data_IF_976954491620
#
_entry.id   IF_976954491620
#
_cell.length_a   1.000
_cell.length_b   1.000
_cell.length_c   1.000
_cell.angle_alpha   90.00
_cell.angle_beta   90.00
_cell.angle_gamma   90.00
#
_symmetry.space_group_name_H-M   'P 1'
#
loop_
_entity.id
_entity.type
_entity.pdbx_description
1 polymer ?
#
# COMPACT_ATOMS: atom_id res chain seq x y z
N UNK A 1 24.93 27.08 3.91
CA UNK A 1 24.63 26.82 2.63
C UNK A 1 23.43 26.35 2.42
N UNK A 2 23.09 25.50 3.21
CA UNK A 2 21.90 24.78 3.19
C UNK A 2 20.58 25.42 3.28
N UNK A 3 20.81 26.80 3.30
CA UNK A 3 19.15 27.54 3.60
C UNK A 3 19.10 27.80 2.28
N UNK A 4 19.63 28.39 1.40
CA UNK A 4 19.99 29.17 -0.04
C UNK A 4 19.13 28.16 -0.83
N UNK A 5 18.93 27.22 -1.29
CA UNK A 5 18.46 26.13 -2.18
C UNK A 5 16.80 26.03 -1.73
N UNK A 6 16.27 25.89 -0.07
CA UNK A 6 15.26 26.12 0.27
C UNK A 6 14.35 27.25 0.27
N UNK A 7 15.36 28.45 -0.01
CA UNK A 7 14.17 29.82 0.20
C UNK A 7 14.21 29.82 -0.91
N UNK A 8 14.87 29.57 -2.24
CA UNK A 8 14.83 29.57 -3.53
C UNK A 8 13.76 28.94 -4.05
N UNK A 9 13.82 27.63 -3.46
CA UNK A 9 12.70 26.17 -3.98
C UNK A 9 11.25 27.12 -3.56
N UNK A 10 11.35 27.57 -2.16
CA UNK A 10 9.90 28.38 -1.74
C UNK A 10 9.47 29.38 -2.78
N UNK A 11 10.64 30.11 -3.30
CA UNK A 11 9.71 31.33 -3.98
C UNK A 11 9.19 30.83 -5.63
N UNK A 12 10.19 29.82 -5.78
CA UNK A 12 9.47 28.56 -7.01
C UNK A 12 7.78 28.26 -7.43
N UNK A 13 7.83 27.59 -5.46
CA UNK A 13 6.47 27.38 -5.08
C UNK A 13 5.26 28.53 -4.72
N UNK A 14 5.69 29.67 -5.37
CA UNK A 14 4.70 30.84 -5.13
C UNK A 14 3.59 31.10 -6.30
N UNK A 15 4.29 30.45 -7.28
CA UNK A 15 3.11 30.17 -8.57
C UNK A 15 2.16 28.92 -8.42
N UNK A 16 2.47 28.19 -7.39
CA UNK A 16 1.25 26.67 -7.07
C UNK A 16 0.33 27.92 -6.18
N UNK A 17 0.71 28.71 -5.24
CA UNK A 17 -0.94 29.63 -4.65
C UNK A 17 -1.93 29.91 -5.16
N UNK A 18 -1.61 30.09 -7.04
CA UNK A 18 -2.72 30.44 -7.68
C UNK A 18 -3.65 29.03 -7.88
N UNK A 19 -3.42 27.40 -7.33
CA UNK A 19 -4.08 26.60 -7.67
C UNK A 19 -4.57 26.32 -6.20
N UNK A 20 -6.34 26.14 -6.28
CA UNK A 20 -7.23 26.22 -5.25
C UNK A 20 -7.29 25.13 -4.19
N UNK A 21 -7.26 25.58 -3.02
CA UNK A 21 -6.92 24.33 -1.81
C UNK A 21 -7.51 24.75 -0.83
N UNK A 22 -7.46 24.24 0.45
CA UNK A 22 -7.94 24.64 1.29
C UNK A 22 -7.09 25.64 2.27
N UNK A 23 -7.30 26.31 3.37
CA UNK A 23 -7.08 27.50 3.61
C UNK A 23 -5.62 26.77 4.79
N UNK A 24 -4.45 27.74 5.08
CA UNK A 24 -3.82 26.86 6.40
C UNK A 24 -4.11 26.65 7.50
N UNK A 25 -4.65 25.66 8.01
CA UNK A 25 -4.59 25.54 9.60
C UNK A 25 -3.28 25.65 10.65
N UNK A 26 -2.64 26.36 10.48
CA UNK A 26 -1.02 25.67 10.99
C UNK A 26 -0.37 26.85 10.24
N UNK A 27 0.82 27.41 11.44
CA UNK A 27 2.21 28.15 10.07
C UNK A 27 2.65 26.62 10.11
N UNK A 28 2.82 26.21 11.40
CA UNK A 28 3.97 24.62 11.16
C UNK A 28 3.70 23.45 10.90
N UNK A 29 1.82 23.45 10.46
CA UNK A 29 2.08 21.72 10.15
C UNK A 29 0.82 22.02 8.62
N UNK A 30 0.67 23.09 8.61
CA UNK A 30 -0.75 23.48 7.56
C UNK A 30 -1.83 22.87 7.50
N UNK A 31 -2.03 22.05 6.28
CA UNK A 31 -3.22 21.22 6.71
C UNK A 31 -2.68 19.89 7.11
N UNK A 32 -1.27 19.56 7.48
CA UNK A 32 -1.38 17.94 7.82
C UNK A 32 -1.60 17.30 8.48
N UNK A 33 -1.89 18.11 9.84
CA UNK A 33 -1.98 17.66 10.73
C UNK A 33 -4.30 16.73 11.26
N UNK A 34 -4.54 17.74 10.20
CA UNK A 34 -6.40 17.53 9.92
C UNK A 34 -6.11 16.02 8.78
N UNK A 35 -5.05 16.47 7.80
CA UNK A 35 -5.21 15.55 7.03
C UNK A 35 -4.97 13.80 7.51
N UNK A 36 -4.18 14.02 7.97
CA UNK A 36 -2.91 12.01 8.74
C UNK A 36 -3.45 12.38 10.07
N UNK A 37 -4.17 13.03 10.91
CA UNK A 37 -4.65 12.31 12.18
C UNK A 37 -5.47 11.49 12.29
N UNK A 38 -6.03 11.29 13.55
CA UNK A 38 -6.63 9.86 14.29
C UNK A 38 -8.24 9.89 13.38
N UNK A 39 -8.70 11.56 13.41
CA UNK A 39 -10.22 11.84 13.04
C UNK A 39 -10.34 12.60 11.95
N UNK A 40 -9.31 12.30 10.79
CA UNK A 40 -8.93 13.11 9.28
C UNK A 40 -10.06 12.60 8.50
N UNK A 41 -10.53 11.47 8.51
CA UNK A 41 -11.67 10.96 7.51
C UNK A 41 -12.47 11.82 7.12
N UNK A 42 -13.28 12.38 7.80
CA UNK A 42 -13.98 13.38 7.07
C UNK A 42 -13.10 14.77 6.59
N UNK A 43 -12.58 15.55 6.90
CA UNK A 43 -11.75 16.63 6.27
C UNK A 43 -11.38 15.93 5.04
N UNK A 44 -10.34 15.00 5.00
CA UNK A 44 -9.44 14.33 4.18
C UNK A 44 -10.59 13.94 2.76
N UNK A 45 -12.00 12.89 3.05
CA UNK A 45 -12.83 13.38 2.14
C UNK A 45 -13.07 14.54 1.53
N UNK A 46 -13.96 15.53 2.48
CA UNK A 46 -14.18 16.68 2.04
C UNK A 46 -12.81 17.55 1.17
N UNK A 47 -12.25 17.72 1.49
CA UNK A 47 -10.83 18.07 0.80
C UNK A 47 -10.65 17.71 -0.80
N UNK A 48 -10.20 16.05 -0.42
CA UNK A 48 -10.18 15.33 -1.94
C UNK A 48 -10.94 15.03 -2.72
N UNK A 49 -12.26 15.47 -2.19
CA UNK A 49 -13.41 15.68 -3.67
C UNK A 49 -14.45 16.96 -3.88
N UNK A 50 -13.90 18.05 -3.15
CA UNK A 50 -14.11 19.64 -3.36
C UNK A 50 -13.46 20.28 -4.28
N UNK A 51 -12.41 19.97 -4.71
CA UNK A 51 -11.58 19.99 -5.52
C UNK A 51 -11.49 19.50 -6.93
N UNK A 52 -11.31 19.90 -8.17
CA UNK A 52 -11.37 18.63 -9.14
C UNK A 52 -9.65 19.01 -10.06
N UNK A 53 -9.45 18.21 -10.39
CA UNK A 53 -8.51 18.18 -11.04
C UNK A 53 -6.64 18.33 -10.37
N UNK A 54 -6.94 19.38 -9.77
CA UNK A 54 -5.30 19.56 -8.40
C UNK A 54 -5.85 20.48 -7.37
N UNK A 55 -5.38 20.21 -6.67
CA UNK A 55 -5.77 21.21 -4.97
C UNK A 55 -4.03 21.57 -4.77
N UNK A 56 -4.20 22.95 -3.93
CA UNK A 56 -2.94 23.00 -2.80
C UNK A 56 -2.62 23.00 -1.85
N UNK A 57 -2.48 21.57 -1.53
CA UNK A 57 -2.09 21.70 0.01
C UNK A 57 -1.05 22.75 0.99
N UNK A 58 -1.61 23.63 1.76
CA UNK A 58 -0.44 23.76 2.60
C UNK A 58 -0.10 22.82 3.45
N UNK A 59 1.57 22.97 3.46
CA UNK A 59 2.43 21.95 3.94
C UNK A 59 3.09 22.24 5.57
N UNK A 60 4.19 22.03 5.82
CA UNK A 60 5.26 22.13 7.01
C UNK A 60 5.99 23.61 6.42
N UNK A 61 5.74 24.51 7.96
CA UNK A 61 6.45 25.72 7.57
C UNK A 61 6.20 26.55 6.50
N UNK A 62 4.72 26.46 6.11
CA UNK A 62 4.61 26.92 4.48
C UNK A 62 4.78 26.82 3.50
N UNK A 63 5.12 25.42 3.29
CA UNK A 63 5.84 24.81 1.60
C UNK A 63 4.33 24.42 1.34
N UNK A 64 4.29 24.36 -0.06
CA UNK A 64 3.28 24.33 -0.57
C UNK A 64 3.69 22.53 -1.35
N UNK A 65 2.41 21.91 -1.26
CA UNK A 65 2.38 20.66 -1.82
C UNK A 65 1.35 20.40 -2.49
N UNK A 66 1.38 19.89 -3.50
CA UNK A 66 0.21 19.46 -4.58
C UNK A 66 -0.82 18.41 -4.13
N UNK A 67 -1.48 17.58 -4.95
CA UNK A 67 -2.45 16.91 -4.53
C UNK A 67 -3.31 16.59 -6.04
N UNK A 68 -3.21 16.00 -6.75
CA UNK A 68 -3.48 15.62 -8.48
C UNK A 68 -4.37 14.56 -8.43
N UNK A 69 -5.54 14.85 -9.04
CA UNK A 69 -6.34 13.53 -9.48
C UNK A 69 -7.15 13.79 -10.75
N UNK A 70 -5.81 14.99 -11.65
CA UNK A 70 -6.69 14.95 -13.38
C UNK A 70 -6.11 13.33 -13.78
N UNK A 71 -6.66 12.88 -14.86
CA UNK A 71 -6.32 11.77 -15.52
C UNK A 71 -4.67 12.20 -16.25
N UNK A 72 -4.99 12.65 -16.74
CA UNK A 72 -3.44 13.88 -17.96
C UNK A 72 -2.88 13.62 -17.27
N UNK A 73 -2.70 14.47 -16.39
CA UNK A 73 -1.39 14.70 -15.10
C UNK A 73 -0.91 13.51 -14.20
N UNK A 74 -1.51 12.61 -13.75
CA UNK A 74 -1.28 11.70 -13.50
C UNK A 74 -0.59 10.48 -14.63
N UNK A 75 -1.06 10.20 -15.83
CA UNK A 75 -0.86 9.82 -16.78
C UNK A 75 0.85 10.63 -17.05
N UNK A 76 1.19 11.59 -17.38
CA UNK A 76 1.85 12.09 -17.34
C UNK A 76 3.26 11.69 -16.70
N UNK A 77 2.78 11.73 -14.95
CA UNK A 77 3.61 11.35 -13.86
C UNK A 77 3.97 9.80 -13.90
N UNK A 78 2.93 9.02 -14.94
CA UNK A 78 3.72 7.33 -14.52
C UNK A 78 4.49 7.23 -15.42
N UNK A 79 4.05 7.90 -16.80
CA UNK A 79 4.60 7.88 -18.21
C UNK A 79 5.50 8.59 -18.51
N UNK A 80 5.12 10.08 -19.26
CA UNK A 80 6.31 10.81 -19.88
C UNK A 80 7.46 11.24 -18.96
N UNK A 81 7.55 11.85 -17.47
CA UNK A 81 7.97 11.86 -16.54
C UNK A 81 8.47 10.95 -15.35
N UNK A 82 8.15 9.83 -15.65
CA UNK A 82 8.56 8.49 -14.73
C UNK A 82 9.58 9.20 -14.06
N UNK A 83 10.60 9.40 -14.60
CA UNK A 83 12.15 9.16 -14.38
C UNK A 83 11.76 10.80 -13.67
N UNK A 84 11.10 11.52 -13.80
CA UNK A 84 11.30 13.10 -12.97
C UNK A 84 10.31 12.98 -11.55
N UNK A 85 10.14 11.75 -11.11
CA UNK A 85 9.62 12.12 -10.08
C UNK A 85 9.49 10.41 -9.31
N UNK A 86 10.61 11.11 -8.15
CA UNK A 86 10.64 9.88 -7.17
C UNK A 86 10.22 9.93 -5.60
N UNK A 87 10.12 8.79 -4.70
CA UNK A 87 9.42 8.64 -3.63
C UNK A 87 10.15 10.20 -2.94
N UNK A 88 9.54 10.41 -2.39
CA UNK A 88 10.14 11.49 -0.95
C UNK A 88 11.09 10.90 0.30
N UNK A 89 12.11 11.28 0.15
CA UNK A 89 13.49 10.77 0.97
C UNK A 89 12.97 10.60 2.00
N UNK A 90 11.87 11.64 3.26
CA UNK A 90 11.48 11.30 3.74
C UNK A 90 10.92 9.61 4.66
N UNK A 91 9.98 9.26 3.50
CA UNK A 91 9.30 7.76 3.07
C UNK A 91 10.49 6.69 3.04
N UNK A 92 11.77 6.86 2.01
CA UNK A 92 12.66 6.14 1.69
C UNK A 92 13.66 5.42 2.78
N UNK A 93 13.85 7.37 3.82
CA UNK A 93 14.65 7.05 5.28
C UNK A 93 13.70 6.09 6.00
N UNK A 94 12.37 6.55 6.59
CA UNK A 94 11.73 5.80 7.48
C UNK A 94 11.41 4.58 6.95
N UNK A 95 11.30 3.71 5.74
CA UNK A 95 11.44 2.51 5.24
C UNK A 95 12.57 1.61 6.00
N UNK A 96 13.61 2.33 5.34
CA UNK A 96 15.30 1.64 5.69
C UNK A 96 15.62 1.42 7.47
N UNK A 97 15.08 3.03 7.45
CA UNK A 97 15.34 2.81 9.12
C UNK A 97 14.83 1.81 10.14
N UNK A 98 13.02 1.45 9.79
CA UNK A 98 12.34 0.74 10.41
C UNK A 98 12.49 -0.66 9.95
N UNK A 99 12.28 -1.19 8.84
CA UNK A 99 12.41 -2.17 7.93
C UNK A 99 13.95 -2.74 7.40
N UNK A 100 14.68 -1.86 7.42
CA UNK A 100 15.84 -2.05 6.88
C UNK A 100 15.93 -2.33 4.95
N UNK A 101 16.99 -2.05 4.85
CA UNK A 101 17.04 -2.35 2.70
C UNK A 101 16.30 -3.31 2.50
N UNK A 102 15.06 -2.97 1.63
CA UNK A 102 14.06 -3.15 1.15
C UNK A 102 13.58 -2.54 -0.14
N UNK A 103 12.60 -3.23 -1.10
CA UNK A 103 12.17 -2.78 -2.15
C UNK A 103 11.85 -1.26 -1.67
N UNK A 104 11.14 -0.58 -1.21
CA UNK A 104 10.55 0.62 -0.69
C UNK A 104 11.50 1.61 -0.18
N UNK A 105 12.84 0.97 0.43
CA UNK A 105 14.08 2.03 1.01
C UNK A 105 15.10 2.03 -0.01
N UNK A 106 14.81 1.53 -1.15
CA UNK A 106 15.83 2.16 -2.40
C UNK A 106 15.70 2.65 -3.14
N UNK A 107 15.99 3.16 -4.44
CA UNK A 107 16.06 4.14 -5.55
C UNK A 107 16.74 3.67 -6.47
N UNK A 108 16.16 4.55 -7.78
CA UNK A 108 17.17 4.10 -8.78
C UNK A 108 17.22 2.62 -9.40
N UNK A 109 18.88 2.58 -9.92
CA UNK A 109 19.02 1.15 -10.52
C UNK A 109 19.14 -0.07 -9.78
N UNK A 110 18.91 0.07 -8.00
CA UNK A 110 19.22 -1.21 -7.00
C UNK A 110 17.91 -0.86 -6.96
N UNK A 111 16.99 0.24 -6.94
CA UNK A 111 15.34 -0.22 -6.90
C UNK A 111 15.12 -1.06 -8.24
N UNK A 112 15.19 -1.01 -9.16
CA UNK A 112 15.20 -1.53 -10.38
C UNK A 112 15.78 -3.15 -10.64
N UNK A 113 16.68 -3.57 -9.93
CA UNK A 113 17.10 -4.46 -9.78
C UNK A 113 16.79 -5.22 -8.65
N UNK A 114 16.23 -4.97 -7.56
CA UNK A 114 15.89 -5.83 -6.51
C UNK A 114 13.95 -6.15 -7.01
N UNK A 115 13.57 -5.11 -7.74
CA UNK A 115 12.38 -5.28 -8.26
C UNK A 115 12.02 -6.56 -9.54
N UNK A 116 13.26 -6.77 -10.15
CA UNK A 116 13.00 -7.49 -11.58
C UNK A 116 13.47 -8.78 -10.94
N UNK A 117 13.90 -8.56 -9.68
CA UNK A 117 14.29 -10.28 -8.97
C UNK A 117 12.72 -10.76 -7.94
N UNK A 118 12.45 -9.23 -7.90
CA UNK A 118 10.89 -10.17 -7.33
C UNK A 118 9.76 -10.35 -8.01
N UNK A 119 10.30 -10.07 -8.98
CA UNK A 119 8.88 -10.22 -10.38
C UNK A 119 8.17 -11.22 -10.61
N UNK A 120 9.50 -12.33 -10.82
CA UNK A 120 8.63 -13.76 -10.80
C UNK A 120 7.65 -14.16 -9.47
N UNK A 121 7.75 -13.30 -8.38
CA UNK A 121 7.18 -13.91 -6.82
C UNK A 121 5.45 -13.12 -7.20
N UNK A 122 5.29 -12.12 -7.78
CA UNK A 122 4.03 -11.83 -8.12
C UNK A 122 3.32 -12.06 -9.39
N UNK A 123 3.88 -13.26 -10.34
CA UNK A 123 3.34 -13.94 -11.34
C UNK A 123 2.71 -15.06 -11.32
N UNK A 124 0.92 -15.06 -11.94
CA UNK A 124 -0.36 -15.71 -12.13
C UNK A 124 -0.11 -16.86 -11.49
N UNK A 125 1.21 -17.75 -12.43
CA UNK A 125 1.85 -18.64 -11.74
C UNK A 125 2.17 -19.12 -10.40
N UNK A 126 2.98 -17.94 -10.14
CA UNK A 126 3.25 -18.10 -8.48
C UNK A 126 1.60 -17.99 -7.62
N UNK A 127 0.98 -16.86 -7.61
CA UNK A 127 -0.23 -16.71 -6.73
C UNK A 127 -1.23 -18.08 -7.06
N UNK A 128 -1.42 -18.49 -8.47
CA UNK A 128 -1.95 -19.89 -8.36
C UNK A 128 -1.55 -20.57 -7.39
N UNK A 129 -0.43 -21.08 -7.34
CA UNK A 129 0.11 -22.08 -6.54
C UNK A 129 -0.11 -22.08 -4.88
N UNK A 130 -0.35 -20.19 -4.68
CA UNK A 130 -0.53 -20.06 -3.33
C UNK A 130 -2.59 -20.57 -2.83
N UNK A 131 -3.43 -20.65 -3.99
CA UNK A 131 -4.53 -20.91 -3.94
C UNK A 131 -5.13 -21.90 -2.77
N UNK A 132 -4.10 -23.36 -2.43
CA UNK A 132 -4.60 -24.21 -1.66
C UNK A 132 -4.20 -23.55 -0.48
N UNK A 133 -3.26 -22.74 -0.26
CA UNK A 133 -2.72 -22.80 1.46
C UNK A 133 -4.07 -21.85 1.27
N UNK A 134 -4.43 -20.54 0.71
CA UNK A 134 -5.33 -19.41 0.74
C UNK A 134 -6.40 -20.16 1.19
N UNK A 135 -6.81 -21.51 1.29
CA UNK A 135 -8.26 -21.99 0.97
C UNK A 135 -8.09 -22.79 2.27
N UNK A 136 -6.69 -23.26 2.94
CA UNK A 136 -6.96 -23.94 3.89
C UNK A 136 -6.86 -22.79 5.21
N UNK A 137 -6.49 -21.68 5.34
CA UNK A 137 -5.93 -20.53 6.34
C UNK A 137 -7.68 -19.99 6.24
N UNK A 138 -8.28 -19.92 5.46
CA UNK A 138 -9.83 -19.30 4.67
C UNK A 138 -10.57 -20.17 5.73
N UNK A 139 -10.56 -21.91 5.40
CA UNK A 139 -11.43 -22.76 6.08
C UNK A 139 -10.83 -22.64 7.67
N UNK A 140 -9.65 -22.10 8.15
CA UNK A 140 -9.27 -21.98 10.15
C UNK A 140 -10.18 -20.90 10.14
N UNK A 141 -10.32 -19.72 9.13
CA UNK A 141 -11.11 -18.40 9.86
C UNK A 141 -12.73 -18.82 9.94
N UNK A 142 -12.89 -19.39 9.09
CA UNK A 142 -14.53 -19.81 9.12
C UNK A 142 -14.74 -20.86 10.46
N UNK A 143 -14.73 -21.46 10.78
CA UNK A 143 -13.96 -22.53 11.69
C UNK A 143 -14.16 -21.74 13.03
N UNK A 144 -13.34 -20.81 13.71
CA UNK A 144 -13.08 -19.46 14.71
C UNK A 144 -14.31 -18.91 14.27
N UNK A 145 -14.77 -17.95 13.27
CA UNK A 145 -16.04 -17.55 13.48
C UNK A 145 -17.02 -17.77 13.84
N UNK A 146 -17.50 -19.07 13.17
CA UNK A 146 -18.72 -20.41 13.50
C UNK A 146 -18.75 -20.44 15.27
N UNK A 147 -17.42 -20.74 15.67
CA UNK A 147 -17.01 -20.84 16.64
C UNK A 147 -17.33 -19.63 17.91
N UNK A 148 -17.20 -18.21 17.65
CA UNK A 148 -17.36 -17.15 18.34
C UNK A 148 -18.93 -16.72 18.32
N UNK A 149 -19.14 -16.90 17.09
CA UNK A 149 -20.88 -16.81 16.46
C UNK A 149 -21.82 -17.70 17.41
N UNK A 150 -21.57 -18.82 17.79
CA UNK A 150 -22.35 -19.97 18.12
C UNK A 150 -22.44 -18.98 19.86
N UNK A 151 -21.90 -18.56 20.35
CA UNK A 151 -21.86 -17.68 21.95
C UNK A 151 -23.05 -16.58 21.70
N UNK A 152 -23.98 -17.06 22.87
CA UNK A 152 -25.08 -16.89 22.79
C UNK A 152 -24.53 -15.02 23.07
N UNK A 153 -25.70 -14.28 22.37
CA UNK A 153 -25.24 -12.40 22.14
C UNK A 153 -23.66 -12.03 21.95
N UNK A 154 -23.00 -12.89 21.12
CA UNK A 154 -21.82 -12.41 20.89
C UNK A 154 -21.49 -11.83 19.53
N UNK A 155 -20.92 -10.46 19.92
CA UNK A 155 -20.39 -9.30 18.93
C UNK A 155 -19.27 -9.82 18.43
N UNK A 156 -18.83 -9.92 17.24
CA UNK A 156 -17.38 -10.43 16.84
C UNK A 156 -16.85 -9.32 16.12
N UNK A 157 -15.67 -9.07 16.57
CA UNK A 157 -14.52 -8.23 16.06
C UNK A 157 -13.90 -8.67 15.10
N UNK A 158 -14.47 -8.59 13.99
CA UNK A 158 -13.78 -8.60 12.31
C UNK A 158 -12.49 -8.43 11.84
N UNK A 159 -12.12 -7.22 12.25
CA UNK A 159 -11.01 -6.90 11.72
C UNK A 159 -10.03 -7.20 12.57
N UNK A 160 -9.92 -8.11 13.45
CA UNK A 160 -8.83 -8.35 14.24
C UNK A 160 -8.34 -10.14 13.47
N UNK A 161 -9.83 -10.63 13.32
CA UNK A 161 -9.45 -11.98 12.88
C UNK A 161 -9.48 -11.77 11.26
N UNK A 162 -9.62 -10.63 10.13
CA UNK A 162 -9.08 -10.66 8.99
C UNK A 162 -7.62 -10.25 9.36
N UNK A 163 -7.64 -9.55 10.20
CA UNK A 163 -5.75 -8.98 10.32
C UNK A 163 -5.19 -10.78 10.51
N UNK A 164 -5.35 -10.80 11.51
CA UNK A 164 -4.86 -12.08 11.51
C UNK A 164 -4.71 -13.50 10.30
N UNK A 165 -5.79 -13.57 9.91
CA UNK A 165 -6.25 -14.52 8.28
C UNK A 165 -5.11 -14.20 7.74
N UNK A 166 -4.90 -12.67 7.18
CA UNK A 166 -4.05 -11.83 6.47
C UNK A 166 -2.33 -12.42 6.62
N UNK A 167 -2.15 -12.05 8.10
CA UNK A 167 -1.04 -12.66 8.06
C UNK A 167 -0.25 -13.61 7.91
N UNK A 168 -1.30 -14.38 8.52
CA UNK A 168 -1.23 -15.97 8.28
C UNK A 168 -0.92 -16.49 6.77
N UNK A 169 -1.73 -16.02 6.26
CA UNK A 169 -1.82 -16.25 4.15
C UNK A 169 -0.39 -16.15 3.93
N UNK A 170 -0.08 -14.85 4.32
CA UNK A 170 1.52 -14.46 3.85
C UNK A 170 2.63 -14.99 4.40
N UNK A 171 2.69 -15.53 6.04
CA UNK A 171 3.42 -16.33 6.57
C UNK A 171 3.20 -17.88 5.80
N UNK A 172 2.53 -18.07 5.68
CA UNK A 172 2.27 -19.86 5.02
C UNK A 172 2.71 -19.93 3.64
N UNK A 173 2.09 -18.59 2.89
CA UNK A 173 1.82 -18.83 1.34
C UNK A 173 3.43 -18.39 1.32
N UNK A 174 4.24 -17.14 0.97
CA UNK A 174 4.80 -16.46 0.82
C UNK A 174 6.16 -16.67 1.57
N UNK A 175 6.29 -17.31 2.89
CA UNK A 175 7.19 -17.17 3.70
C UNK A 175 7.63 -18.63 4.17
N UNK A 176 6.51 -19.64 3.46
CA UNK A 176 6.45 -20.61 4.45
C UNK A 176 7.03 -21.03 5.97
N UNK A 177 6.28 -19.63 6.62
CA UNK A 177 6.30 -19.52 8.29
C UNK A 177 4.40 -19.55 9.17
N UNK A 178 4.39 -20.29 9.56
CA UNK A 178 2.95 -19.90 10.58
C UNK A 178 3.28 -19.08 11.70
N UNK A 179 2.40 -17.78 11.85
CA UNK A 179 3.21 -17.05 12.97
C UNK A 179 1.57 -17.50 14.30
N UNK A 180 1.02 -18.99 13.61
CA UNK A 180 -0.12 -19.45 14.68
C UNK A 180 -1.57 -19.34 14.40
N UNK A 181 -2.14 -20.39 15.67
CA UNK A 181 -3.12 -20.68 15.14
C UNK A 181 -4.49 -19.12 15.87
N UNK A 182 -5.00 -19.15 14.49
CA UNK A 182 -6.11 -18.05 14.34
C UNK A 182 -7.02 -17.88 15.67
N UNK A 183 -7.06 -18.43 16.79
CA UNK A 183 -7.94 -19.06 17.60
C UNK A 183 -7.45 -18.30 18.73
N UNK A 184 -5.73 -17.94 18.73
CA UNK A 184 -5.34 -17.49 19.71
C UNK A 184 -5.01 -16.26 19.70
N UNK A 185 -4.99 -15.10 21.34
CA UNK A 185 -4.91 -13.78 20.87
C UNK A 185 -3.50 -13.26 19.99
N UNK A 186 -3.61 -12.08 19.05
CA UNK A 186 -2.29 -11.64 18.33
C UNK A 186 -1.28 -12.00 19.12
N UNK A 187 -0.70 -12.27 18.13
CA UNK A 187 1.80 -12.21 18.51
C UNK A 187 2.14 -10.24 18.78
N UNK A 188 3.16 -10.83 19.90
CA UNK A 188 3.62 -8.86 19.69
C UNK A 188 3.96 -8.67 18.07
N UNK A 189 3.91 -9.32 17.15
CA UNK A 189 4.29 -9.32 15.50
C UNK A 189 2.97 -8.89 15.06
N UNK A 190 1.73 -9.21 15.11
CA UNK A 190 0.57 -8.97 14.85
C UNK A 190 0.32 -7.56 15.28
N UNK A 191 0.28 -7.42 16.72
CA UNK A 191 0.19 -5.95 17.54
C UNK A 191 1.48 -4.90 17.08
N UNK A 192 2.33 -5.72 16.75
CA UNK A 192 3.65 -4.16 16.35
C UNK A 192 3.19 -3.58 14.44
N UNK A 193 2.29 -4.55 14.08
CA UNK A 193 1.73 -4.50 12.65
C UNK A 193 0.83 -3.21 12.62
N UNK A 194 -0.21 -3.41 13.72
CA UNK A 194 -1.38 -2.60 13.81
C UNK A 194 -1.11 -1.30 14.47
N UNK A 195 -0.13 -1.52 15.23
CA UNK A 195 0.84 0.34 15.83
C UNK A 195 1.18 1.23 14.73
N UNK A 196 1.62 0.35 13.75
CA UNK A 196 2.96 1.03 12.67
C UNK A 196 2.01 2.42 11.85
N UNK A 197 0.70 1.46 11.37
CA UNK A 197 0.48 2.99 10.93
C UNK A 197 0.17 4.34 11.59
N UNK A 198 -0.71 4.33 12.87
CA UNK A 198 -0.90 5.18 13.64
C UNK A 198 0.24 5.82 14.44
N UNK A 199 1.03 5.39 14.68
CA UNK A 199 3.00 5.71 14.73
C UNK A 199 3.49 6.63 13.69
N UNK A 200 3.36 5.87 12.95
CA UNK A 200 3.85 6.87 11.36
C UNK A 200 3.06 8.18 11.32
N UNK A 201 2.22 7.99 11.64
CA UNK A 201 0.92 9.52 11.96
C UNK A 201 1.18 10.11 12.76
N UNK A 202 1.65 9.70 14.07
CA UNK A 202 2.17 10.39 15.38
C UNK A 202 3.43 11.18 14.89
N UNK A 203 4.41 10.57 14.55
CA UNK A 203 5.62 10.70 13.87
C UNK A 203 5.75 12.03 13.03
N UNK A 204 4.29 12.06 12.05
CA UNK A 204 4.55 12.92 10.86
C UNK A 204 5.35 14.30 10.45
N UNK A 205 4.89 15.11 12.32
CA UNK A 205 5.23 16.27 12.05
C UNK A 205 6.93 16.64 12.35
N UNK A 206 7.42 15.34 12.26
CA UNK A 206 9.02 15.19 12.48
C UNK A 206 9.53 14.98 11.34
N UNK A 207 8.79 13.91 10.02
CA UNK A 207 9.28 13.59 9.45
C UNK A 207 10.02 14.17 8.12
N UNK A 208 10.13 15.64 8.19
CA UNK A 208 11.07 16.53 7.54
C UNK A 208 12.72 16.35 8.13
N UNK A 209 12.76 16.22 9.33
CA UNK A 209 14.15 16.03 10.41
C UNK A 209 14.77 15.24 9.64
N UNK A 210 14.03 13.44 9.36
CA UNK A 210 14.85 12.48 9.14
C UNK A 210 15.66 12.47 7.92
N UNK A 211 15.73 13.16 6.79
CA UNK A 211 16.64 13.02 5.77
C UNK A 211 17.99 13.87 6.45
N UNK A 212 17.97 14.79 6.77
CA UNK A 212 18.40 15.92 8.32
C UNK A 212 19.55 14.85 9.15
N UNK A 213 18.67 14.12 9.56
CA UNK A 213 19.61 13.88 10.64
C UNK A 213 20.28 12.66 10.34
N UNK A 214 19.73 11.75 8.91
CA UNK A 214 20.39 10.45 8.59
C UNK A 214 21.63 11.07 7.87
N UNK A 215 21.42 11.99 7.25
CA UNK A 215 23.02 12.95 6.22
C UNK A 215 24.21 13.27 7.40
N UNK A 216 23.85 13.59 8.88
CA UNK A 216 24.97 13.79 9.62
C UNK A 216 24.80 13.08 10.62
N UNK A 217 24.32 12.22 10.89
CA UNK A 217 24.41 11.53 12.38
C UNK A 217 24.29 9.74 11.39
N UNK A 218 25.35 8.84 12.08
CA UNK A 218 25.55 7.25 11.62
C UNK A 218 24.14 7.05 12.70
N UNK A 219 23.79 5.70 11.72
CA UNK A 219 22.94 5.11 12.23
C UNK A 219 22.85 4.23 13.78
N UNK A 220 24.16 4.56 14.30
CA UNK A 220 24.02 3.97 15.42
C UNK A 220 23.67 5.18 16.35
N UNK A 221 24.21 6.15 16.32
CA UNK A 221 23.66 7.66 16.85
C UNK A 221 21.65 7.63 16.74
N UNK A 222 21.34 7.82 15.93
CA UNK A 222 20.45 7.54 15.38
C UNK A 222 19.75 6.63 16.19
N UNK A 223 19.51 5.78 16.68
CA UNK A 223 19.53 4.58 17.66
C UNK A 223 19.93 4.95 18.73
N UNK A 224 20.29 4.78 19.14
CA UNK A 224 21.07 5.64 20.50
C UNK A 224 20.02 6.59 20.69
N UNK A 225 19.54 7.89 20.08
CA UNK A 225 19.15 9.10 20.31
C UNK A 225 17.38 8.49 20.42
N UNK A 226 17.44 7.16 19.70
CA UNK A 226 15.71 6.81 19.61
C UNK A 226 15.72 5.99 20.78
N UNK A 227 16.27 5.51 20.97
CA UNK A 227 16.51 4.76 23.09
C UNK A 227 16.31 5.92 23.96
N UNK A 228 17.06 6.85 24.00
CA UNK A 228 17.07 7.63 25.42
C UNK A 228 15.97 9.18 25.25
N UNK A 229 15.37 9.23 23.84
CA UNK A 229 14.54 10.47 23.94
C UNK A 229 12.75 9.67 24.57
N UNK A 230 12.46 10.12 25.22
CA UNK A 230 11.20 10.08 25.82
C UNK A 230 9.99 10.26 25.29
N UNK A 231 10.02 10.07 24.32
CA UNK A 231 8.75 10.51 23.08
C UNK A 231 8.10 9.31 22.48
N UNK A 232 6.68 8.65 23.62
CA UNK A 232 6.18 7.73 23.21
C UNK A 232 6.13 7.41 22.21
N UNK A 233 5.63 8.40 20.81
CA UNK A 233 5.50 7.60 19.32
C UNK A 233 6.94 6.78 19.11
N UNK A 234 7.89 7.69 19.26
CA UNK A 234 9.45 7.73 18.72
C UNK A 234 9.76 5.77 19.47
N UNK A 235 9.50 6.18 21.30
CA UNK A 235 9.53 4.62 21.64
C UNK A 235 9.16 3.36 21.04
N UNK A 236 7.31 4.09 20.82
CA UNK A 236 6.93 2.78 19.91
C UNK A 236 7.64 2.25 18.27
N UNK A 237 7.86 3.31 17.57
CA UNK A 237 8.00 3.14 16.48
C UNK A 237 9.20 1.93 16.77
N UNK A 238 10.43 2.28 17.53
CA UNK A 238 11.67 1.71 17.96
C UNK A 238 11.13 0.25 17.79
N UNK A 239 10.11 0.00 18.96
CA UNK A 239 9.55 -1.47 19.54
C UNK A 239 8.96 -1.97 17.96
N UNK A 240 8.59 -1.63 17.82
CA UNK A 240 7.71 -1.86 16.15
C UNK A 240 8.98 -2.58 15.33
N UNK A 241 9.66 -1.48 15.10
CA UNK A 241 10.76 -1.79 14.44
C UNK A 241 11.39 -3.36 14.80
N UNK A 242 12.05 -3.57 16.36
CA UNK A 242 12.68 -4.17 16.89
C UNK A 242 12.03 -5.39 16.64
N UNK A 243 10.76 -5.80 17.04
CA UNK A 243 9.81 -6.71 16.75
C UNK A 243 10.00 -7.34 15.31
N UNK A 244 9.88 -6.23 14.25
CA UNK A 244 9.52 -7.11 13.05
C UNK A 244 10.66 -7.37 12.44
N UNK A 245 11.92 -6.68 13.04
CA UNK A 245 13.11 -7.40 12.70
C UNK A 245 13.52 -8.66 13.15
N UNK A 246 13.31 -8.76 14.00
CA UNK A 246 13.48 -10.10 14.96
C UNK A 246 12.80 -10.88 14.42
N UNK A 247 11.49 -11.14 14.13
CA UNK A 247 11.03 -11.69 13.41
C UNK A 247 11.42 -12.37 12.46
N UNK A 248 11.74 -10.96 11.65
CA UNK A 248 12.20 -11.72 10.18
C UNK A 248 13.33 -12.59 10.39
N UNK A 249 14.50 -11.90 11.10
CA UNK A 249 15.69 -12.75 11.39
C UNK A 249 15.23 -14.07 12.07
N UNK A 250 14.13 -14.62 12.79
CA UNK A 250 13.71 -15.91 13.24
C UNK A 250 13.48 -16.77 11.76
N UNK A 251 12.64 -15.82 10.98
CA UNK A 251 12.30 -16.66 9.98
C UNK A 251 13.26 -17.39 8.72
N UNK A 252 14.03 -16.35 8.91
CA UNK A 252 15.51 -16.32 7.89
C UNK A 252 15.89 -17.16 8.46
N UNK A 253 16.42 -17.16 10.03
CA UNK A 253 17.47 -18.56 10.54
C UNK A 253 16.95 -19.86 10.50
N UNK A 254 15.45 -20.12 10.50
CA UNK A 254 14.69 -21.17 10.27
C UNK A 254 14.78 -21.78 9.00
N UNK A 255 14.74 -20.97 7.84
CA UNK A 255 14.98 -21.33 6.71
C UNK A 255 16.22 -21.92 6.28
N UNK A 256 17.25 -21.11 6.58
CA UNK A 256 18.76 -21.63 6.47
C UNK A 256 18.65 -22.81 7.10
N UNK A 257 18.26 -23.06 8.33
CA UNK A 257 18.96 -24.24 9.41
C UNK A 257 18.01 -25.29 8.57
N UNK A 258 16.29 -25.10 7.80
CA UNK A 258 15.61 -25.99 6.59
C UNK A 258 16.94 -26.80 5.77
N UNK A 259 16.95 -25.84 5.35
CA UNK A 259 17.90 -26.01 3.79
C UNK A 259 19.99 -26.45 4.35
N UNK A 260 20.14 -26.63 5.40
CA UNK A 260 21.24 -27.26 5.80
C UNK A 260 20.96 -28.69 6.29
N UNK A 261 19.97 -29.03 6.65
CA UNK A 261 19.44 -30.59 7.25
C UNK A 261 18.80 -31.36 6.19
N UNK A 262 18.46 -30.39 4.88
CA UNK A 262 17.73 -31.45 3.61
C UNK A 262 19.32 -31.94 3.01
N UNK A 263 18.60 -33.30 2.17
CA UNK A 263 19.27 -33.84 1.31
C UNK A 263 18.99 -32.76 0.23
N UNK A 264 19.95 -33.12 -0.70
CA UNK A 264 20.33 -32.19 -2.15
C UNK A 264 18.68 -32.60 -3.11
N UNK A 265 17.88 -33.70 -2.95
CA UNK A 265 16.88 -34.09 -3.44
C UNK A 265 15.48 -33.13 -3.16
N UNK A 266 15.43 -33.36 -1.52
CA UNK A 266 14.90 -32.05 -0.93
C UNK A 266 15.04 -31.15 -0.94
N UNK A 267 16.29 -29.98 -0.92
CA UNK A 267 16.81 -28.78 -1.61
C UNK A 267 16.53 -28.77 -3.14
N UNK A 268 16.20 -29.51 -3.81
CA UNK A 268 15.74 -29.45 -5.80
C UNK A 268 14.52 -29.18 -5.13
N UNK A 269 13.60 -29.86 -4.41
CA UNK A 269 11.53 -30.19 -4.28
C UNK A 269 11.60 -28.75 -3.37
N UNK A 270 12.52 -28.18 -2.40
CA UNK A 270 12.30 -27.10 -1.90
C UNK A 270 12.36 -26.15 -2.50
N UNK A 271 13.23 -26.25 -3.12
CA UNK A 271 14.33 -25.39 -4.60
C UNK A 271 13.35 -25.16 -5.97
N UNK A 272 12.11 -25.55 -5.85
CA UNK A 272 11.50 -25.85 -7.05
C UNK A 272 10.46 -24.73 -6.57
N UNK A 273 10.56 -23.48 -5.80
CA UNK A 273 10.13 -22.03 -6.22
C UNK A 273 8.61 -21.94 -4.86
N UNK A 274 8.06 -22.94 -3.86
CA UNK A 274 6.99 -22.14 -3.15
C UNK A 274 6.84 -21.16 -1.99
N UNK A 275 8.52 -20.58 -2.00
CA UNK A 275 8.38 -19.53 -1.45
C UNK A 275 9.25 -18.42 -2.02
N UNK A 276 9.03 -16.94 -1.68
CA UNK A 276 9.80 -15.49 -1.78
C UNK A 276 11.14 -15.65 -1.43
N UNK A 277 11.07 -16.17 -0.04
CA UNK A 277 13.01 -16.46 0.51
C UNK A 277 14.07 -17.40 0.10
N UNK A 278 13.29 -18.69 -0.31
CA UNK A 278 13.93 -19.55 -1.21
C UNK A 278 14.08 -19.59 -2.75
N UNK A 279 13.26 -18.31 -2.94
CA UNK A 279 13.52 -17.95 -4.55
C UNK A 279 14.87 -16.92 -4.38
N UNK A 280 15.13 -15.82 -3.47
CA UNK A 280 15.37 -15.05 -3.05
C UNK A 280 16.58 -16.05 -2.91
N UNK A 281 16.88 -16.46 -1.87
CA UNK A 281 18.08 -17.38 -1.83
C UNK A 281 18.97 -17.88 -2.76
N UNK A 282 18.01 -18.91 -3.33
CA UNK A 282 18.58 -19.62 -4.68
C UNK A 282 19.07 -18.88 -5.54
N UNK A 283 18.52 -17.50 -5.58
CA UNK A 283 19.45 -16.48 -6.20
C UNK A 283 20.37 -16.03 -6.52
N UNK A 284 21.04 -15.99 -5.01
CA UNK A 284 22.00 -15.31 -4.18
C UNK A 284 23.05 -16.61 -4.71
N UNK A 285 22.43 -18.26 -4.60
CA UNK A 285 23.54 -18.84 -4.56
C UNK A 285 23.95 -19.53 -6.36
N UNK A 286 23.13 -18.70 -7.19
CA UNK A 286 23.24 -19.10 -8.48
C UNK A 286 24.09 -17.74 -9.21
N UNK A 287 24.85 -16.56 -8.40
CA UNK A 287 25.36 -16.03 -8.74
C UNK A 287 26.19 -15.14 -7.52
N UNK A 288 27.08 -15.90 -6.97
CA UNK A 288 27.50 -15.17 -5.62
C UNK A 288 28.41 -14.08 -5.93
N UNK A 289 28.38 -13.08 -5.24
CA UNK A 289 29.49 -12.16 -6.03
C UNK A 289 28.88 -11.24 -6.67
N UNK A 290 27.52 -11.22 -7.51
CA UNK A 290 26.88 -10.12 -7.92
C UNK A 290 26.67 -8.95 -7.47
N UNK A 291 26.82 -7.66 -7.56
CA UNK A 291 26.08 -6.90 -7.34
C UNK A 291 24.43 -6.76 -7.39
N UNK A 292 23.42 -7.37 -8.12
CA UNK A 292 22.42 -7.96 -7.59
C UNK A 292 22.31 -8.88 -6.52
N UNK A 293 23.11 -9.80 -6.11
CA UNK A 293 23.01 -10.35 -4.63
C UNK A 293 22.53 -9.87 -3.49
N UNK A 294 21.55 -10.21 -2.84
CA UNK A 294 20.73 -9.80 -1.57
C UNK A 294 21.90 -9.89 -0.31
N UNK A 295 21.99 -9.25 0.29
CA UNK A 295 22.44 -9.23 2.02
C UNK A 295 21.73 -10.15 2.38
N UNK A 296 21.97 -10.17 3.88
CA UNK A 296 21.22 -10.84 4.77
C UNK A 296 20.17 -10.11 5.11
N UNK A 297 20.90 -8.07 5.24
CA UNK A 297 20.12 -7.08 5.53
C UNK A 297 18.96 -6.69 4.60
N UNK A 298 19.05 -7.09 3.63
CA UNK A 298 18.27 -6.82 2.40
C UNK A 298 17.11 -7.94 2.25
N UNK A 299 17.51 -9.03 2.74
CA UNK A 299 16.78 -10.48 3.00
C UNK A 299 15.33 -9.76 4.09
N UNK A 300 16.29 -9.76 5.32
CA UNK A 300 15.40 -9.26 6.24
C UNK A 300 14.26 -8.41 6.12
N UNK A 301 14.89 -6.99 5.04
CA UNK A 301 14.43 -5.87 5.10
C UNK A 301 13.24 -6.36 3.81
N UNK A 302 13.64 -6.86 2.50
CA UNK A 302 12.32 -7.57 2.01
C UNK A 302 11.04 -8.17 2.71
N UNK A 303 11.44 -9.22 4.16
CA UNK A 303 10.62 -10.20 4.63
C UNK A 303 9.74 -9.15 5.53
N UNK A 304 10.31 -8.27 6.00
CA UNK A 304 9.87 -7.63 7.07
C UNK A 304 9.11 -6.56 6.15
N UNK A 305 9.52 -5.85 5.10
CA UNK A 305 8.13 -5.21 4.45
C UNK A 305 6.84 -5.97 3.72
N UNK A 306 7.33 -7.04 3.34
CA UNK A 306 6.38 -8.15 2.43
C UNK A 306 5.18 -8.42 3.68
N UNK A 307 5.90 -8.42 4.89
CA UNK A 307 4.86 -8.64 5.89
C UNK A 307 3.86 -7.72 6.20
N UNK A 308 4.46 -6.57 6.27
CA UNK A 308 3.68 -5.57 6.51
C UNK A 308 2.84 -4.93 5.67
N UNK A 309 3.28 -4.97 4.27
CA UNK A 309 2.49 -4.15 3.38
C UNK A 309 1.51 -5.55 3.27
N UNK A 310 1.55 -6.63 2.97
CA UNK A 310 0.36 -7.43 2.32
C UNK A 310 -0.76 -8.05 3.48
N UNK A 311 0.06 -7.82 4.68
CA UNK A 311 -1.65 -7.91 5.85
C UNK A 311 -2.41 -6.42 5.86
N UNK A 312 -1.76 -5.84 6.30
CA UNK A 312 -2.39 -4.40 6.40
C UNK A 312 -3.21 -4.15 5.33
N UNK A 313 -2.75 -4.11 4.33
CA UNK A 313 -4.14 -3.82 3.13
C UNK A 313 -5.22 -4.53 3.26
N UNK A 314 -4.52 -5.63 3.09
CA UNK A 314 -5.61 -7.17 2.22
C UNK A 314 -6.31 -6.77 3.58
N UNK A 315 -6.29 -6.87 4.90
CA UNK A 315 -6.97 -7.14 5.95
C UNK A 315 -7.96 -5.74 5.87
N UNK A 316 -7.45 -4.74 5.60
CA UNK A 316 -8.20 -3.59 5.69
C UNK A 316 -9.43 -3.66 4.57
N UNK A 317 -9.14 -3.83 3.06
CA UNK A 317 -9.73 -4.53 1.93
C UNK A 317 -10.79 -5.27 2.59
N UNK A 318 -10.71 -6.23 3.05
CA UNK A 318 -11.45 -7.53 3.37
C UNK A 318 -12.43 -7.11 4.19
N UNK A 319 -12.13 -6.00 5.61
CA UNK A 319 -13.07 -5.55 6.50
C UNK A 319 -14.01 -4.30 5.51
N UNK A 320 -13.61 -3.87 4.65
CA UNK A 320 -14.53 -3.38 3.64
C UNK A 320 -15.59 -3.88 3.27
N UNK A 321 -15.00 -4.91 2.49
CA UNK A 321 -15.80 -6.13 1.38
C UNK A 321 -16.70 -6.06 2.21
N UNK A 322 -16.30 -7.02 3.88
CA UNK A 322 -17.32 -7.19 4.22
C UNK A 322 -18.39 -6.34 5.08
N UNK A 323 -17.82 -5.04 5.31
CA UNK A 323 -18.99 -4.58 5.35
C UNK A 323 -19.59 -3.38 5.01
N UNK A 324 -19.59 -3.61 3.45
CA UNK A 324 -20.31 -3.19 1.97
C UNK A 324 -21.26 -4.33 2.00
N UNK A 325 -20.59 -5.41 2.40
CA UNK A 325 -22.00 -6.49 2.20
C UNK A 325 -22.93 -6.80 3.43
N UNK A 326 -22.32 -6.40 4.52
CA UNK A 326 -23.32 -5.94 5.43
C UNK A 326 -24.47 -5.08 5.50
N UNK A 327 -24.26 -3.51 4.93
CA UNK A 327 -24.53 -2.54 4.31
C UNK A 327 -25.90 -3.18 3.10
N UNK A 328 -25.39 -3.86 2.40
CA UNK A 328 -25.89 -4.26 1.32
C UNK A 328 -26.86 -5.52 0.64
N UNK A 329 -27.60 -6.10 2.22
CA UNK A 329 -28.20 -7.66 1.90
C UNK A 329 -28.92 -8.27 0.13
N UNK A 330 -28.68 -7.42 -0.37
CA UNK A 330 -29.20 -7.57 -1.91
C UNK A 330 -27.79 -8.15 -2.39
N UNK A 331 -27.09 -7.20 -2.55
CA UNK A 331 -25.79 -7.95 -2.99
C UNK A 331 -24.85 -8.93 -2.32
N UNK A 332 -25.45 -9.34 -0.86
CA UNK A 332 -24.78 -9.90 -0.02
C UNK A 332 -25.50 -11.65 -0.62
N UNK A 333 -26.90 -11.56 -1.10
CA UNK A 333 -27.50 -12.61 -1.16
C UNK A 333 -27.51 -13.02 -2.61
N UNK A 334 -26.82 -12.11 -3.80
CA UNK A 334 -26.05 -12.23 -5.04
C UNK A 334 -24.88 -12.67 -5.00
N UNK A 335 -24.39 -12.58 -4.13
CA UNK A 335 -22.55 -13.27 -4.31
C UNK A 335 -23.42 -14.46 -3.57
N UNK A 336 -23.94 -14.64 -2.64
CA UNK A 336 -23.87 -15.96 -1.78
C UNK A 336 -24.25 -16.98 -2.98
N UNK A 337 -25.61 -16.69 -3.58
CA UNK A 337 -26.02 -17.25 -4.69
C UNK A 337 -24.85 -17.92 -5.56
N UNK A 338 -24.11 -16.61 -6.24
CA UNK A 338 -22.90 -17.00 -7.82
C UNK A 338 -22.26 -18.13 -7.08
N UNK A 339 -21.72 -18.01 -5.33
CA UNK A 339 -20.61 -18.86 -5.10
C UNK A 339 -21.28 -20.36 -4.54
N UNK A 340 -22.68 -20.49 -4.77
CA UNK A 340 -23.49 -21.82 -4.55
C UNK A 340 -23.20 -22.36 -5.52
N UNK A 341 -23.95 -21.87 -7.03
CA UNK A 341 -23.88 -22.32 -8.26
C UNK A 341 -22.82 -22.64 -9.30
N UNK A 342 -21.62 -21.69 -8.21
CA UNK A 342 -19.81 -22.11 -8.56
C UNK A 342 -19.62 -23.72 -7.68
N UNK A 343 -20.03 -23.58 -6.77
CA UNK A 343 -19.76 -25.32 -5.91
C UNK A 343 -20.67 -26.28 -6.58
N UNK A 344 -21.71 -26.05 -6.53
CA UNK A 344 -23.25 -27.22 -7.43
C UNK A 344 -22.22 -27.43 -8.86
N UNK A 345 -22.25 -26.61 -9.49
CA UNK A 345 -21.89 -26.75 -10.75
C UNK A 345 -20.67 -27.74 -10.95
N UNK A 346 -19.49 -27.56 -10.42
CA UNK A 346 -18.45 -28.24 -10.04
C UNK A 346 -18.66 -29.69 -9.09
N UNK A 347 -19.29 -29.77 -8.13
CA UNK A 347 -19.53 -31.22 -7.35
C UNK A 347 -18.50 -30.84 -6.40
N UNK A 348 -17.88 -29.93 -5.79
CA UNK A 348 -16.68 -29.09 -5.15
C UNK A 348 -17.58 -28.29 -3.66
N UNK A 349 -16.78 -27.95 -2.77
CA UNK A 349 -16.46 -27.11 -1.68
C UNK A 349 -15.85 -25.67 -2.53
N UNK A 350 -16.70 -24.73 -1.70
CA UNK A 350 -15.57 -23.86 -1.89
C UNK A 350 -13.84 -23.60 -1.13
N UNK A 351 -13.89 -24.29 -0.75
CA UNK A 351 -12.45 -24.14 -0.25
C UNK A 351 -11.72 -25.57 -0.92
N UNK A 352 -11.80 -26.25 -2.06
CA UNK A 352 -11.63 -26.76 -3.19
C UNK A 352 -11.43 -26.14 -4.25
N UNK A 353 -11.78 -24.84 -4.12
CA UNK A 353 -12.10 -24.27 -5.81
C UNK A 353 -10.35 -23.76 -5.94
N UNK A 354 -10.11 -23.71 -7.21
CA UNK A 354 -9.08 -23.26 -7.87
C UNK A 354 -8.95 -21.97 -8.25
N UNK A 355 -7.59 -21.19 -9.01
CA UNK A 355 -7.70 -19.87 -9.59
C UNK A 355 -8.55 -19.95 -10.30
N UNK A 356 -8.64 -20.49 -11.20
CA UNK A 356 -9.52 -20.36 -12.48
C UNK A 356 -10.91 -20.06 -11.91
N UNK A 357 -11.64 -20.71 -11.56
CA UNK A 357 -12.47 -20.95 -10.96
C UNK A 357 -13.04 -20.15 -10.21
N UNK A 358 -12.30 -19.17 -9.34
CA UNK A 358 -12.42 -17.73 -8.55
C UNK A 358 -12.06 -16.64 -9.14
N UNK A 359 -11.49 -17.23 -10.37
CA UNK A 359 -11.10 -15.37 -11.56
C UNK A 359 -12.67 -15.73 -12.40
N UNK A 360 -13.21 -16.43 -12.50
CA UNK A 360 -14.71 -17.01 -13.29
C UNK A 360 -15.78 -16.64 -12.64
N UNK A 361 -15.89 -16.07 -11.40
CA UNK A 361 -16.66 -15.46 -10.40
C UNK A 361 -16.77 -13.87 -10.81
N UNK A 362 -17.73 -13.55 -11.71
CA UNK A 362 -17.90 -12.07 -11.80
C UNK A 362 -18.32 -10.99 -11.10
N UNK A 363 -19.38 -11.52 -10.36
CA UNK A 363 -20.19 -10.84 -9.18
C UNK A 363 -18.86 -10.43 -8.06
N UNK A 364 -18.55 -11.54 -7.87
CA UNK A 364 -17.58 -11.76 -6.91
C UNK A 364 -16.46 -10.27 -7.00
N UNK A 365 -15.41 -10.63 -8.61
CA UNK A 365 -14.79 -9.57 -9.12
C UNK A 365 -15.62 -8.66 -8.92
N UNK A 366 -16.88 -7.71 -9.29
CA UNK A 366 -17.22 -6.68 -9.53
C UNK A 366 -17.11 -6.07 -8.00
N UNK A 367 -17.72 -6.82 -6.96
CA UNK A 367 -17.69 -6.30 -5.46
C UNK A 367 -16.33 -6.25 -5.05
N UNK A 368 -15.07 -6.98 -4.96
CA UNK A 368 -13.65 -6.54 -4.78
C UNK A 368 -13.62 -5.61 -5.32
N UNK A 369 -13.93 -5.37 -7.17
CA UNK A 369 -13.59 -3.73 -7.89
C UNK A 369 -14.15 -2.69 -7.37
N UNK A 370 -15.41 -2.82 -7.04
CA UNK A 370 -16.38 -1.70 -6.48
C UNK A 370 -15.78 -1.21 -4.99
N UNK A 371 -15.43 -2.52 -4.22
CA UNK A 371 -15.16 -2.13 -2.97
C UNK A 371 -13.64 -1.26 -2.96
N UNK A 372 -12.52 -1.64 -3.99
CA UNK A 372 -11.38 -0.84 -4.05
C UNK A 372 -11.44 0.43 -4.46
N UNK A 373 -12.34 0.60 -5.54
CA UNK A 373 -12.52 1.93 -6.19
C UNK A 373 -12.89 2.86 -4.78
N UNK A 374 -14.21 2.81 -4.00
CA UNK A 374 -14.63 3.54 -3.22
C UNK A 374 -13.82 3.82 -1.97
N UNK A 375 -12.60 2.65 -1.57
CA UNK A 375 -12.03 2.53 -0.33
C UNK A 375 -10.72 1.62 -0.74
N UNK A 376 -10.18 2.84 -1.42
CA UNK A 376 -8.56 2.48 -1.99
C UNK A 376 -8.04 2.07 -0.50
N UNK A 377 -6.80 0.98 -0.80
CA UNK A 377 -6.17 1.33 0.49
C UNK A 377 -5.25 1.97 0.68
N UNK A 378 -4.78 2.61 0.13
CA UNK A 378 -4.31 4.39 -0.14
C UNK A 378 -4.77 5.12 -0.55
N UNK A 379 -5.33 6.40 0.53
CA UNK A 379 -6.17 7.65 -0.08
C UNK A 379 -5.14 8.30 -0.88
N UNK A 380 -3.89 8.58 -0.64
CA UNK A 380 -3.02 9.41 -1.91
C UNK A 380 -1.54 8.74 -1.53
N UNK A 381 -0.83 9.11 -2.46
CA UNK A 381 0.67 8.45 -2.63
C UNK A 381 1.25 9.79 -2.90
N UNK A 382 2.72 9.82 -2.67
CA UNK A 382 3.61 10.63 -2.63
C UNK A 382 4.19 10.64 -3.97
N UNK A 383 5.00 11.60 -4.35
CA UNK A 383 6.09 12.01 -5.39
C UNK A 383 6.29 13.02 -4.92
N UNK A 384 7.65 13.42 -5.23
CA UNK A 384 8.78 14.58 -5.16
C UNK A 384 9.09 14.41 -6.96
N UNK A 385 8.69 16.05 -7.50
CA UNK A 385 9.76 16.71 -8.64
C UNK A 385 10.94 16.83 -8.73
N UNK A 386 11.88 15.58 -9.19
CA UNK A 386 13.60 16.15 -9.23
C UNK A 386 13.83 17.11 -10.03
N UNK A 387 12.81 18.06 -11.08
CA UNK A 387 13.21 18.65 -11.73
C UNK A 387 12.11 19.17 -12.17
N UNK A 388 11.88 20.68 -12.61
CA UNK A 388 11.22 21.22 -12.80
C UNK A 388 10.34 20.66 -13.99
N UNK A 389 8.61 20.58 -13.65
CA UNK A 389 8.01 20.25 -14.84
C UNK A 389 6.77 20.15 -15.22
N UNK A 390 6.25 20.55 -15.99
CA UNK A 390 4.77 21.05 -16.42
C UNK A 390 3.74 19.78 -16.68
N UNK A 391 2.73 19.71 -15.90
CA UNK A 391 1.94 18.89 -16.03
C UNK A 391 0.46 19.53 -16.94
N UNK A 392 0.22 18.88 -17.79
CA UNK A 392 -0.94 19.06 -18.44
C UNK A 392 -2.07 18.66 -17.73
N UNK A 393 -3.67 19.22 -18.00
CA UNK A 393 -4.49 19.25 -16.92
C UNK A 393 -5.53 18.75 -18.65
N UNK A 394 -6.64 17.76 -18.17
CA UNK A 394 -7.33 16.98 -18.86
C UNK A 394 -8.78 17.93 -19.06
N UNK A 395 -8.62 18.70 -17.92
CA UNK A 395 -9.94 19.91 -17.67
C UNK A 395 -9.03 21.33 -16.88
N UNK A 396 -9.48 23.00 -17.27
CA UNK A 396 -8.76 23.83 -16.80
C UNK A 396 -9.18 23.62 -15.72
N UNK A 397 -8.64 23.73 -14.30
CA UNK A 397 -8.44 23.81 -12.79
C UNK A 397 -9.14 25.77 -12.98
N UNK A 398 -9.71 25.79 -11.95
CA UNK A 398 -10.35 27.74 -11.99
C UNK A 398 -9.29 28.25 -10.82
N UNK A 399 -8.15 28.75 -10.92
CA UNK A 399 -7.19 29.71 -10.46
C UNK A 399 -7.80 30.51 -9.42
N UNK A 400 -7.18 30.70 -8.46
CA UNK A 400 -7.31 31.43 -7.09
C UNK A 400 -7.54 33.03 -7.85
N UNK A 401 -6.93 33.38 -8.94
CA UNK A 401 -7.24 34.53 -9.52
C UNK A 401 -8.37 34.82 -10.11
N UNK A 402 -9.18 33.78 -10.74
CA UNK A 402 -9.99 33.89 -11.07
C UNK A 402 -9.76 33.21 -12.91
N UNK A 403 -8.60 32.50 -13.47
CA UNK A 403 -8.50 32.16 -14.19
C UNK A 403 -7.91 30.76 -14.63
N UNK A 404 -8.62 30.23 -16.02
CA UNK A 404 -8.80 28.79 -15.95
C UNK A 404 -6.73 28.42 -16.33
N UNK A 405 -6.29 27.50 -15.34
CA UNK A 405 -5.09 26.87 -15.48
C UNK A 405 -5.22 25.40 -16.19
N UNK A 406 -4.88 25.31 -17.39
CA UNK A 406 -4.74 24.14 -18.62
C UNK A 406 -3.39 22.94 -17.97
N UNK A 407 -2.34 23.90 -17.63
CA UNK A 407 -1.41 23.00 -16.90
C UNK A 407 -0.89 23.45 -15.27
N UNK A 408 -0.28 22.35 -14.82
CA UNK A 408 0.73 22.84 -13.50
C UNK A 408 2.06 23.17 -13.61
N UNK A 409 2.43 24.46 -13.70
CA UNK A 409 4.24 24.26 -13.50
C UNK A 409 4.45 24.21 -12.33
N UNK A 410 5.45 22.90 -12.00
CA UNK A 410 5.56 22.26 -11.01
C UNK A 410 7.45 22.13 -10.37
N UNK A 411 7.59 23.36 -9.39
CA UNK A 411 8.73 23.39 -9.83
C UNK A 411 9.66 21.98 -8.85
N UNK A 412 11.02 22.05 -9.49
CA UNK A 412 11.48 20.70 -8.21
C UNK A 412 11.66 21.22 -7.00
N UNK A 413 11.48 19.88 -6.21
CA UNK A 413 11.38 19.77 -5.19
C UNK A 413 10.05 19.82 -4.40
N UNK A 414 9.10 19.84 -5.24
CA UNK A 414 7.75 19.79 -4.63
C UNK A 414 7.09 18.49 -4.92
N UNK A 415 6.54 18.36 -3.51
CA UNK A 415 5.65 17.06 -3.24
C UNK A 415 4.15 17.00 -3.79
N UNK A 416 3.85 15.99 -4.70
CA UNK A 416 2.82 15.99 -5.39
C UNK A 416 2.23 14.50 -4.94
N UNK A 417 0.90 14.73 -4.16
CA UNK A 417 0.21 13.68 -3.66
C UNK A 417 -0.56 13.59 -4.92
N UNK A 418 -0.83 12.13 -5.11
CA UNK A 418 -1.32 11.45 -6.26
C UNK A 418 -3.09 10.98 -5.70
N UNK A 419 -3.83 12.11 -5.85
CA UNK A 419 -5.00 11.90 -5.27
C UNK A 419 -5.87 10.71 -5.92
N UNK A 420 -5.73 8.98 -5.27
CA UNK A 420 -6.49 7.87 -5.75
C UNK A 420 -8.02 8.36 -5.53
N UNK A 421 -7.56 8.82 -3.95
CA UNK A 421 -9.84 9.26 -3.74
C UNK A 421 -10.61 9.68 -4.35
N UNK A 422 -9.75 10.86 -5.00
CA UNK A 422 -10.25 12.00 -5.83
C UNK A 422 -10.79 11.19 -7.38
N UNK A 423 -9.55 10.13 -7.79
CA UNK A 423 -10.15 10.41 -9.41
C UNK A 423 -11.06 9.06 -9.61
N UNK A 424 -10.85 8.12 -8.05
CA UNK A 424 -12.06 6.85 -7.90
C UNK A 424 -13.48 7.50 -7.71
N UNK A 425 -13.84 8.69 -7.14
CA UNK A 425 -15.48 9.54 -6.77
C UNK A 425 -15.17 10.41 -7.87
N UNK A 426 -14.31 10.80 -8.98
CA UNK A 426 -14.89 12.10 -9.96
C UNK A 426 -16.22 11.52 -10.72
N UNK A 427 -17.27 12.19 -10.56
CA UNK A 427 -18.22 12.22 -11.31
C UNK A 427 -18.26 12.66 -12.64
N UNK A 428 -17.18 13.13 -13.42
CA UNK A 428 -17.34 13.55 -14.59
C UNK A 428 -16.42 12.18 -15.17
N UNK A 429 -15.62 11.18 -14.60
CA UNK A 429 -15.25 9.82 -14.84
C UNK A 429 -16.06 8.82 -14.57
N UNK A 430 -16.98 8.44 -13.83
CA UNK A 430 -17.53 7.79 -13.05
C UNK A 430 -19.23 8.20 -12.91
N UNK A 431 -19.55 8.91 -13.63
CA UNK A 431 -21.17 9.82 -13.75
C UNK A 431 -21.52 9.83 -12.25
N UNK A 432 -22.77 10.15 -12.30
CA UNK A 432 -23.57 10.54 -11.43
C UNK A 432 -23.85 9.63 -10.29
N UNK A 433 -23.40 8.58 -10.40
CA UNK A 433 -23.33 7.50 -9.67
C UNK A 433 -21.93 7.36 -8.57
N UNK A 434 -21.08 8.10 -8.95
CA UNK A 434 -19.69 8.08 -8.65
C UNK A 434 -19.14 7.89 -7.30
N UNK A 435 -19.74 8.58 -6.11
CA UNK A 435 -20.08 8.13 -4.63
C UNK A 435 -20.88 6.99 -4.09
N UNK A 436 -21.66 6.02 -5.08
CA UNK A 436 -22.18 5.11 -4.89
C UNK A 436 -21.61 3.72 -5.19
N UNK A 437 -21.87 2.92 -3.60
CA UNK A 437 -21.05 1.80 -3.67
C UNK A 437 -22.03 0.63 -4.62
N UNK A 438 -21.49 0.33 -6.06
CA UNK A 438 -22.54 -0.53 -7.02
C UNK A 438 -21.97 -1.25 -8.01
N UNK A 439 -21.53 -2.50 -7.28
CA UNK A 439 -20.67 -3.76 -8.24
C UNK A 439 -21.27 -4.37 -9.16
N UNK A 440 -22.40 -3.75 -9.37
CA UNK A 440 -22.95 -4.41 -11.23
C UNK A 440 -22.10 -3.44 -11.82
N UNK A 441 -21.67 -1.64 -11.88
CA UNK A 441 -21.02 -1.44 -12.64
C UNK A 441 -19.74 -1.91 -13.64
N UNK A 442 -19.40 -3.24 -12.92
CA UNK A 442 -17.75 -4.13 -13.47
C UNK A 442 -18.72 -5.00 -14.38
N UNK A 443 -20.12 -5.35 -14.79
CA UNK A 443 -20.75 -6.17 -15.11
C UNK A 443 -20.95 -6.11 -16.67
N UNK A 444 -21.04 -4.55 -16.74
CA UNK A 444 -21.41 -4.33 -18.17
C UNK A 444 -20.05 -3.08 -18.67
N UNK A 445 -19.93 -2.73 -19.81
CA UNK A 445 -19.12 -2.39 -20.50
C UNK A 445 -18.76 -0.35 -19.55
N UNK A 446 -17.72 -0.28 -19.23
CA UNK A 446 -17.56 1.11 -18.38
C UNK A 446 -17.82 2.06 -19.30
N UNK A 447 -18.17 3.59 -18.81
CA UNK A 447 -18.67 4.63 -19.11
C UNK A 447 -17.47 4.95 -20.05
N UNK A 448 -17.62 5.55 -21.37
CA UNK A 448 -16.36 5.88 -22.02
C UNK A 448 -15.68 7.35 -21.31
N UNK A 449 -15.83 7.88 -20.32
CA UNK A 449 -15.29 8.49 -20.02
C UNK A 449 -14.03 8.14 -18.85
N UNK A 450 -14.25 6.75 -18.53
CA UNK A 450 -13.76 5.73 -17.48
C UNK A 450 -12.57 5.17 -18.24
N UNK A 451 -13.33 4.63 -19.78
CA UNK A 451 -11.66 4.15 -20.36
C UNK A 451 -11.06 5.40 -21.21
N UNK A 452 -11.69 6.70 -21.43
CA UNK A 452 -10.83 7.85 -22.19
C UNK A 452 -10.12 8.52 -21.09
N UNK A 453 -10.12 8.47 -19.70
CA UNK A 453 -9.58 9.07 -18.69
C UNK A 453 -8.19 7.92 -18.55
N UNK A 454 -7.74 7.27 -19.28
CA UNK A 454 -6.73 6.45 -19.34
C UNK A 454 -5.82 6.90 -17.94
N UNK A 455 -6.63 6.61 -16.78
CA UNK A 455 -6.30 6.75 -15.02
C UNK A 455 -5.00 5.59 -14.96
N UNK A 456 -3.96 5.54 -15.08
CA UNK A 456 -3.01 4.62 -14.54
C UNK A 456 -3.33 3.17 -13.46
N UNK A 457 -3.21 2.26 -14.01
CA UNK A 457 -3.40 0.78 -13.55
C UNK A 457 -3.50 0.77 -12.26
N UNK A 458 -2.96 1.60 -11.22
CA UNK A 458 -2.78 1.29 -9.83
C UNK A 458 -3.81 1.81 -8.74
N UNK A 459 -5.16 2.41 -9.97
CA UNK A 459 -6.30 2.97 -9.48
C UNK A 459 -7.40 1.98 -10.13
N UNK A 460 -8.22 1.55 -9.19
CA UNK A 460 -9.22 0.64 -9.39
C UNK A 460 -9.96 0.19 -9.99
N UNK A 461 -9.88 0.61 -11.26
CA UNK A 461 -10.36 0.66 -12.66
C UNK A 461 -9.96 -0.76 -13.11
N UNK A 462 -8.34 -0.90 -13.32
CA UNK A 462 -7.74 -1.74 -13.59
C UNK A 462 -7.21 -2.74 -12.65
N UNK A 463 -8.03 -3.83 -12.49
CA UNK A 463 -7.54 -5.29 -11.34
C UNK A 463 -5.79 -5.58 -12.00
N UNK A 464 -5.26 -5.22 -11.35
CA UNK A 464 -4.24 -5.78 -10.77
C UNK A 464 -3.01 -5.87 -12.60
N UNK A 465 -2.17 -5.31 -12.61
CA UNK A 465 -0.66 -5.89 -12.84
C UNK A 465 0.28 -5.63 -12.16
N UNK A 466 0.51 -5.49 -11.24
CA UNK A 466 2.15 -5.30 -10.46
C UNK A 466 3.03 -5.46 -11.85
N UNK A 467 2.61 -5.81 -13.44
CA UNK A 467 3.38 -5.81 -13.98
C UNK A 467 3.17 -4.56 -15.23
N UNK A 468 2.59 -3.55 -15.19
CA UNK A 468 2.18 -2.28 -15.48
C UNK A 468 3.07 -0.96 -15.13
N UNK A 469 4.22 -1.16 -13.82
CA UNK A 469 4.87 -0.61 -13.39
C UNK A 469 5.83 -0.67 -13.78
N UNK A 470 6.24 -0.70 -15.44
CA UNK A 470 7.57 -1.19 -15.57
C UNK A 470 8.13 1.01 -16.25
#
# INVERSE_FOLDING_TARGET
>A
MVLWPQLWRRVKQLQLRNVPGPASLSIWSGVAKKMHGPFSIPFREQTLTSYRGAIRLPGFLGEVELAVSDPMALATIFGKYRDAFDLPAWRIHTGSTVFGPGLTAVTGREHSEQRKQLSPVFSVRYIRDMIPTFNRVGQELVDVLRYQVAAPRSEVEIAESLSRFSLECVGRAALGYSFGPLEKHGTDYSRALKEFGPTVVQLHTWRPLLPFLKRFFPRKWLRYGAEVIPYAPLQRMRSISDSVNATARQILQQKKDMLRQADKATVQELGEGQDVISILMQHNAKSPGDISSFSEEDLVGQMSLLLLQATDTTSTTLVRIVHQLALHPAAQARLRQELTEATAGVGRALRDLDFEAYAGLPYMGAVIRETVRMYPGFYMTSRVAEQDTVLPLSSPVQGMDGRPLHELVVPAGTTVWLNIFGVNRDPTIWGSDASQWKPERWLEPLPDSVVEAHVPSVFAHTYVSYSYID
#
